data_IF_460491839058
#
_entry.id   IF_460491839058
#
_cell.length_a   1.000
_cell.length_b   1.000
_cell.length_c   1.000
_cell.angle_alpha   90.00
_cell.angle_beta   90.00
_cell.angle_gamma   90.00
#
_symmetry.space_group_name_H-M   'P 1'
#
loop_
_entity.id
_entity.type
_entity.pdbx_description
1 polymer ?
#
# COMPACT_ATOMS: atom_id res chain seq x y z
N UNK A 1 23.13 -1.15 88.40
CA UNK A 1 23.45 -0.73 86.89
C UNK A 1 22.54 -1.35 85.76
N UNK A 2 21.49 -0.05 85.30
CA UNK A 2 20.91 -1.21 84.05
C UNK A 2 21.18 -0.45 82.80
N UNK A 3 21.52 -1.54 81.90
CA UNK A 3 21.59 -0.94 80.23
C UNK A 3 20.36 -1.06 79.65
N UNK A 4 19.89 -0.38 79.47
CA UNK A 4 18.22 0.10 77.96
C UNK A 4 19.08 0.12 76.97
N UNK A 5 19.09 -1.35 76.36
CA UNK A 5 18.46 -1.71 75.04
C UNK A 5 17.41 -1.28 74.11
N UNK A 6 18.09 0.07 73.17
CA UNK A 6 17.02 0.60 72.26
C UNK A 6 17.07 -0.59 71.49
N UNK A 7 16.21 -1.15 70.75
CA UNK A 7 15.41 -1.58 69.51
C UNK A 7 15.36 -1.01 68.91
N UNK A 8 15.96 -0.67 67.41
CA UNK A 8 15.67 -0.27 66.20
C UNK A 8 14.58 -1.17 65.14
N UNK A 9 13.47 -0.68 65.11
CA UNK A 9 12.30 -1.52 64.55
C UNK A 9 12.42 -0.66 63.10
N UNK A 10 13.32 -1.45 62.02
CA UNK A 10 13.47 -1.40 60.74
C UNK A 10 11.86 -1.49 60.10
N UNK A 11 11.78 -0.51 59.27
CA UNK A 11 10.03 -0.54 58.59
C UNK A 11 10.68 -0.97 57.12
N UNK A 12 10.48 -2.18 56.94
CA UNK A 12 11.17 -2.40 55.39
C UNK A 12 9.50 -1.95 54.70
N UNK A 13 10.04 -0.83 53.76
CA UNK A 13 9.11 -0.39 52.49
C UNK A 13 9.31 -1.56 51.56
N UNK A 14 7.64 -2.30 51.27
CA UNK A 14 7.77 -3.15 50.20
C UNK A 14 7.40 -2.65 49.03
N UNK A 15 7.95 -2.09 48.19
CA UNK A 15 7.73 -2.06 46.83
C UNK A 15 7.02 -2.84 45.92
N UNK A 16 6.12 -3.24 46.30
CA UNK A 16 5.64 -4.06 45.71
C UNK A 16 5.84 -3.88 43.65
N UNK A 17 5.77 -4.88 42.64
CA UNK A 17 6.03 -4.68 41.50
C UNK A 17 4.41 -3.64 40.97
N UNK A 18 4.73 -2.69 40.18
CA UNK A 18 3.60 -1.42 39.97
C UNK A 18 2.72 -2.61 38.69
N UNK A 19 1.45 -3.30 38.74
CA UNK A 19 1.48 -3.78 37.98
C UNK A 19 1.07 -2.61 36.70
N UNK A 20 1.35 -3.13 35.42
CA UNK A 20 0.99 -2.34 34.46
C UNK A 20 -0.17 -3.02 33.91
N UNK A 21 -1.14 -2.49 34.13
CA UNK A 21 -2.57 -2.70 33.70
C UNK A 21 -2.31 -2.86 32.32
N UNK A 22 -2.64 -3.96 31.64
CA UNK A 22 -2.35 -3.77 30.14
C UNK A 22 -3.77 -3.49 29.76
N UNK A 23 -3.80 -1.93 29.47
CA UNK A 23 -5.01 -0.91 28.89
C UNK A 23 -5.60 -1.36 27.80
N UNK A 24 -6.30 -2.60 27.37
CA UNK A 24 -6.84 -2.50 26.57
C UNK A 24 -7.75 -1.46 25.73
N UNK A 25 -7.61 -2.06 24.25
CA UNK A 25 -7.64 -0.52 23.20
C UNK A 25 -9.27 -0.02 23.62
N UNK A 26 -8.91 1.12 23.28
CA UNK A 26 -10.12 1.99 23.83
C UNK A 26 -11.41 1.66 22.69
N UNK A 27 -12.38 1.15 23.46
CA UNK A 27 -13.91 0.88 22.83
C UNK A 27 -14.44 2.11 21.83
N UNK A 28 -14.13 3.10 22.11
CA UNK A 28 -14.38 4.30 21.68
C UNK A 28 -13.93 4.30 20.00
N UNK A 29 -12.29 4.22 20.17
CA UNK A 29 -11.31 4.15 18.86
C UNK A 29 -12.01 2.71 18.15
N UNK A 30 -12.03 1.38 18.60
CA UNK A 30 -12.78 0.20 17.67
C UNK A 30 -13.92 0.78 16.87
N UNK A 31 -14.98 1.02 17.89
CA UNK A 31 -16.50 2.15 17.50
C UNK A 31 -15.84 2.70 15.87
N UNK A 32 -15.19 3.82 16.15
CA UNK A 32 -14.90 4.09 15.52
C UNK A 32 -14.52 4.30 13.61
N UNK A 33 -13.48 3.05 14.26
CA UNK A 33 -12.63 2.41 13.05
C UNK A 33 -13.39 1.34 12.49
N UNK A 34 -15.02 0.54 12.98
CA UNK A 34 -15.32 -0.07 12.15
C UNK A 34 -16.73 1.00 11.52
N UNK A 35 -16.99 1.84 12.30
CA UNK A 35 -17.33 3.05 11.20
C UNK A 35 -16.71 3.97 9.82
N UNK A 36 -15.75 3.83 10.06
CA UNK A 36 -14.99 4.15 8.81
C UNK A 36 -15.23 3.14 7.74
N UNK A 37 -14.26 1.44 8.41
CA UNK A 37 -14.23 0.36 7.64
C UNK A 37 -15.51 0.54 6.83
N UNK A 38 -16.87 0.50 7.53
CA UNK A 38 -17.64 0.41 6.80
C UNK A 38 -18.50 1.18 5.69
N UNK A 39 -17.51 2.67 5.87
CA UNK A 39 -18.40 3.37 4.64
C UNK A 39 -16.90 3.41 3.44
N UNK A 40 -15.73 3.21 3.61
CA UNK A 40 -14.92 3.01 2.96
C UNK A 40 -14.10 1.88 2.44
N UNK A 41 -13.97 0.47 3.17
CA UNK A 41 -13.25 -0.68 2.80
C UNK A 41 -14.01 -1.97 2.55
N UNK A 42 -15.78 -1.71 2.98
CA UNK A 42 -16.33 -3.03 2.92
C UNK A 42 -16.70 -3.46 1.15
N UNK A 43 -16.61 -2.53 0.62
CA UNK A 43 -16.66 -2.45 -1.26
C UNK A 43 -16.20 -3.38 -1.72
N UNK A 44 -14.97 -3.92 -1.28
CA UNK A 44 -13.76 -4.47 -1.79
C UNK A 44 -13.18 -5.79 -1.14
N UNK A 45 -12.87 -5.31 0.46
CA UNK A 45 -12.38 -6.33 1.91
C UNK A 45 -14.03 -6.90 2.53
N UNK A 46 -14.88 -6.95 1.85
CA UNK A 46 -16.28 -7.33 2.56
C UNK A 46 -16.60 -7.24 4.09
N UNK A 47 -17.69 -6.96 4.43
CA UNK A 47 -17.99 -7.20 6.01
C UNK A 47 -17.54 -8.06 7.14
N UNK A 48 -17.22 -9.07 6.71
CA UNK A 48 -16.89 -10.13 6.88
C UNK A 48 -14.84 -9.89 7.07
N UNK A 49 -14.40 -9.11 6.42
CA UNK A 49 -12.88 -9.20 5.85
C UNK A 49 -12.56 -10.10 5.18
N UNK A 50 -12.98 -10.84 4.34
CA UNK A 50 -13.09 -12.40 3.56
C UNK A 50 -11.89 -11.54 2.43
N UNK A 51 -12.36 -10.83 1.64
CA UNK A 51 -11.98 -9.97 0.98
C UNK A 51 -12.62 -10.39 -0.56
N UNK A 52 -11.95 -10.64 -1.71
CA UNK A 52 -12.81 -11.01 -2.90
C UNK A 52 -11.65 -11.77 -3.90
N UNK A 53 -11.34 -12.90 -3.85
CA UNK A 53 -10.32 -13.21 -4.50
C UNK A 53 -10.15 -13.23 -6.04
N UNK A 54 -9.31 -12.91 -7.20
CA UNK A 54 -8.10 -12.60 -6.71
C UNK A 54 -7.22 -11.25 -6.53
N UNK A 55 -8.69 -10.27 -6.48
CA UNK A 55 -8.29 -9.03 -6.36
C UNK A 55 -7.98 -7.88 -5.53
N UNK A 56 -8.99 -8.51 -4.38
CA UNK A 56 -8.97 -8.04 -3.01
C UNK A 56 -8.88 -8.72 -2.15
N UNK A 57 -7.36 -8.60 -1.21
CA UNK A 57 -6.95 -9.81 -0.29
C UNK A 57 -7.69 -9.53 1.03
N UNK A 58 -7.81 -10.55 1.50
CA UNK A 58 -8.46 -11.24 2.49
C UNK A 58 -8.05 -9.90 3.73
N UNK A 59 -8.59 -9.37 4.70
CA UNK A 59 -8.13 -8.90 5.58
C UNK A 59 -8.49 -9.70 7.35
N UNK A 60 -9.44 -10.48 7.16
CA UNK A 60 -9.26 -11.72 8.04
C UNK A 60 -8.75 -12.58 8.26
N UNK A 61 -7.64 -12.91 9.18
CA UNK A 61 -6.73 -14.26 9.30
C UNK A 61 -5.44 -13.77 8.37
N UNK A 62 -5.16 -12.72 8.04
CA UNK A 62 -4.07 -11.84 6.93
C UNK A 62 -2.91 -11.62 8.20
N UNK A 63 -1.91 -12.58 8.38
CA UNK A 63 -0.79 -12.53 9.26
C UNK A 63 0.20 -10.56 9.01
N UNK A 64 -0.02 -10.25 7.92
CA UNK A 64 0.78 -9.49 7.37
C UNK A 64 0.08 -7.61 8.10
N UNK A 65 -1.02 -8.37 8.54
CA UNK A 65 -1.67 -6.77 9.06
C UNK A 65 -0.45 -6.72 10.90
N UNK A 66 -0.34 -7.95 11.16
CA UNK A 66 0.84 -7.76 12.36
C UNK A 66 1.68 -6.66 12.19
N UNK A 67 2.13 -6.25 10.96
CA UNK A 67 2.86 -4.80 10.60
C UNK A 67 1.99 -3.23 10.54
N UNK A 68 1.43 -2.78 11.34
CA UNK A 68 1.09 -1.70 11.35
C UNK A 68 1.64 -0.57 10.57
N UNK A 69 3.18 -0.46 10.19
CA UNK A 69 3.64 0.10 8.87
C UNK A 69 2.80 -0.01 7.49
N UNK A 70 2.60 -1.17 7.50
CA UNK A 70 2.14 -1.64 6.32
C UNK A 70 0.70 -1.22 6.28
N UNK A 71 -0.25 -1.31 7.48
CA UNK A 71 -1.36 -1.11 7.49
C UNK A 71 -1.56 0.21 6.47
N UNK A 72 -1.23 1.09 7.57
CA UNK A 72 -0.70 2.96 7.73
C UNK A 72 -0.46 3.07 5.69
N UNK A 73 0.77 2.44 5.93
CA UNK A 73 1.00 3.25 4.14
C UNK A 73 -0.21 2.20 2.99
N UNK A 74 -0.55 1.28 3.17
CA UNK A 74 -1.70 1.25 2.51
C UNK A 74 -2.90 1.89 2.44
N UNK A 75 -3.47 2.51 3.62
CA UNK A 75 -4.50 3.41 3.79
C UNK A 75 -3.94 4.39 3.03
N UNK A 76 -2.60 5.39 3.26
CA UNK A 76 -2.04 6.34 2.83
C UNK A 76 -1.71 6.47 1.53
N UNK A 77 -1.26 5.81 1.21
CA UNK A 77 -0.57 5.72 -0.43
C UNK A 77 -1.61 4.79 -1.73
N UNK A 78 -2.10 3.95 -0.81
CA UNK A 78 -2.43 3.12 -1.83
C UNK A 78 -1.76 1.55 -1.24
N UNK A 79 -2.37 0.33 -2.26
CA UNK A 79 -1.25 -0.86 -2.62
C UNK A 79 -2.29 -2.09 -3.59
N UNK A 80 -1.77 -1.96 -4.79
CA UNK A 80 -2.21 -2.80 -5.98
C UNK A 80 -3.49 -1.64 -6.29
N UNK A 81 -4.36 -2.34 -6.25
CA UNK A 81 -5.69 -1.69 -6.75
C UNK A 81 -6.86 -0.85 -5.94
N UNK A 82 -6.23 -1.19 -4.69
CA UNK A 82 -6.64 -0.56 -3.22
C UNK A 82 -6.17 1.54 -3.59
N UNK A 83 -6.89 2.37 -3.18
CA UNK A 83 -7.09 3.61 -3.74
C UNK A 83 -6.17 3.90 -2.39
N UNK A 84 -5.31 5.24 -2.42
CA UNK A 84 -5.17 5.94 -1.08
C UNK A 84 -5.93 6.72 -0.89
N UNK A 85 -6.22 7.00 0.59
CA UNK A 85 -7.40 7.72 1.38
C UNK A 85 -7.09 9.10 2.06
N UNK A 86 -6.68 10.11 0.96
CA UNK A 86 -5.95 11.47 1.77
C UNK A 86 -7.02 12.03 2.84
N UNK A 87 -8.17 12.30 2.97
CA UNK A 87 -9.04 12.46 3.66
C UNK A 87 -9.17 11.91 5.08
N UNK A 88 -8.21 11.21 5.04
CA UNK A 88 -8.53 10.37 6.65
C UNK A 88 -7.80 11.35 7.47
N UNK A 89 -7.93 11.70 8.56
CA UNK A 89 -6.75 12.17 9.78
C UNK A 89 -6.17 10.89 10.14
N UNK A 90 -4.85 11.41 11.24
CA UNK A 90 -4.38 10.60 11.44
C UNK A 90 -4.99 9.80 12.81
N UNK A 91 -5.96 10.66 13.45
CA UNK A 91 -7.08 9.72 14.34
C UNK A 91 -7.99 8.66 13.98
N UNK A 92 -8.03 8.58 12.28
CA UNK A 92 -8.93 7.93 11.50
C UNK A 92 -8.15 6.90 11.48
N UNK A 93 -6.84 6.90 10.52
CA UNK A 93 -5.97 5.96 10.31
C UNK A 93 -5.36 5.27 11.74
N UNK A 94 -5.35 5.74 12.52
CA UNK A 94 -5.47 5.11 14.01
C UNK A 94 -6.40 4.00 14.34
N UNK A 95 -7.71 4.90 14.03
CA UNK A 95 -8.72 3.91 13.80
C UNK A 95 -8.99 2.53 14.04
N UNK A 96 -9.01 2.62 12.19
CA UNK A 96 -8.97 1.91 11.19
C UNK A 96 -7.77 0.88 11.22
N UNK A 97 -6.47 0.93 11.84
CA UNK A 97 -5.77 0.20 11.56
C UNK A 97 -6.15 -0.48 13.45
N UNK A 98 -6.12 -0.05 14.25
CA UNK A 98 -7.13 -1.07 15.30
C UNK A 98 -7.81 -1.80 15.26
N UNK A 99 -8.92 -1.12 14.59
CA UNK A 99 -10.12 -2.20 13.93
C UNK A 99 -9.76 -3.25 13.08
N UNK A 100 -9.37 -3.03 12.33
CA UNK A 100 -8.10 -4.08 11.28
C UNK A 100 -7.63 -4.85 12.29
N UNK A 101 -6.69 -4.44 12.46
CA UNK A 101 -5.72 -5.64 13.53
C UNK A 101 -6.70 -6.30 14.24
N UNK A 102 -7.66 -6.34 14.69
CA UNK A 102 -8.51 -6.69 15.90
C UNK A 102 -10.01 -7.01 15.95
N UNK A 103 -10.61 -7.00 14.54
CA UNK A 103 -11.76 -7.02 14.32
C UNK A 103 -11.53 -8.86 13.74
N UNK A 104 -12.33 -9.63 13.50
CA UNK A 104 -12.79 -10.68 13.15
C UNK A 104 -12.22 -12.00 13.74
N UNK A 105 -11.23 -12.57 13.48
CA UNK A 105 -10.11 -13.26 14.19
C UNK A 105 -8.77 -12.76 14.17
N UNK A 106 -8.77 -11.71 13.89
CA UNK A 106 -7.20 -10.89 14.35
C UNK A 106 -7.15 -10.56 15.60
N UNK A 107 -6.14 -10.64 16.40
CA UNK A 107 -5.95 -10.18 17.36
C UNK A 107 -3.84 -10.00 17.30
N UNK A 108 -3.82 -9.17 16.85
CA UNK A 108 -2.44 -8.32 16.47
C UNK A 108 -2.52 -6.87 17.09
N UNK A 109 -3.05 -6.91 18.54
CA UNK A 109 -3.12 -5.32 19.36
C UNK A 109 -2.86 -4.63 18.69
N UNK A 110 -3.25 -3.08 19.59
CA UNK A 110 -3.26 -2.26 19.63
C UNK A 110 -2.18 -1.55 18.28
N UNK A 111 -1.96 -0.43 17.81
CA UNK A 111 -1.20 1.22 17.24
C UNK A 111 -1.46 1.93 17.72
N UNK A 112 -0.13 2.78 18.69
CA UNK A 112 -0.62 4.42 19.31
C UNK A 112 -0.68 4.94 17.89
N UNK A 113 -1.87 6.40 18.38
CA UNK A 113 -1.48 7.14 17.65
C UNK A 113 0.09 7.72 17.13
N UNK A 114 0.55 8.07 18.26
CA UNK A 114 2.05 8.03 17.41
C UNK A 114 2.99 7.49 16.75
N UNK A 115 3.08 6.02 16.97
CA UNK A 115 3.32 5.17 15.86
C UNK A 115 2.72 5.27 14.91
N UNK A 116 1.46 5.50 14.49
CA UNK A 116 0.69 6.18 13.17
C UNK A 116 1.57 7.06 12.55
N UNK A 117 1.49 8.36 13.26
CA UNK A 117 2.71 9.48 13.42
C UNK A 117 4.02 9.46 12.87
N UNK A 118 4.57 8.85 13.65
CA UNK A 118 6.24 8.16 13.11
C UNK A 118 5.53 7.37 11.81
N UNK A 119 4.80 6.44 11.40
CA UNK A 119 4.60 5.73 10.40
C UNK A 119 4.81 6.82 9.09
N UNK A 120 3.26 7.63 8.97
CA UNK A 120 3.16 8.73 8.07
C UNK A 120 4.48 9.42 7.41
N UNK A 121 5.16 10.32 8.93
CA UNK A 121 6.88 10.66 8.77
C UNK A 121 7.53 9.93 8.28
N UNK A 122 7.85 8.80 8.51
CA UNK A 122 8.68 8.11 7.60
C UNK A 122 8.35 7.49 6.20
N UNK A 123 7.41 7.49 6.05
CA UNK A 123 6.48 7.24 4.72
C UNK A 123 6.87 8.99 3.66
N UNK A 124 6.99 9.94 4.32
CA UNK A 124 7.18 11.07 4.06
C UNK A 124 8.41 11.08 3.88
N UNK A 125 9.52 10.73 4.73
CA UNK A 125 11.30 10.55 4.62
C UNK A 125 11.60 9.83 3.83
N UNK A 126 10.73 8.85 3.49
CA UNK A 126 11.63 7.82 2.48
C UNK A 126 10.91 8.39 0.92
N UNK A 127 10.35 9.00 0.53
CA UNK A 127 10.06 9.85 -0.21
C UNK A 127 9.47 10.97 -0.46
N UNK A 128 9.89 11.99 -0.62
CA UNK A 128 9.38 13.20 -1.62
C UNK A 128 8.77 12.32 -2.95
N UNK A 129 7.27 12.53 -2.83
CA UNK A 129 6.46 11.72 -3.99
C UNK A 129 6.91 12.48 -5.42
N UNK A 130 8.07 11.29 -5.95
CA UNK A 130 8.66 11.90 -7.50
C UNK A 130 7.67 11.76 -8.19
N UNK A 131 7.71 13.25 -9.05
CA UNK A 131 6.55 12.76 -10.37
C UNK A 131 7.42 11.98 -11.33
N UNK A 132 6.14 11.03 -12.33
CA UNK A 132 6.65 9.87 -13.05
C UNK A 132 7.32 10.96 -14.55
N UNK A 133 7.06 12.24 -14.44
CA UNK A 133 7.72 13.46 -15.06
C UNK A 133 8.93 13.90 -14.84
N UNK A 134 9.52 13.58 -13.78
CA UNK A 134 11.36 13.61 -13.25
C UNK A 134 12.15 12.91 -14.05
N UNK A 135 11.82 12.13 -14.84
CA UNK A 135 12.62 11.41 -15.55
C UNK A 135 13.16 9.76 -14.46
N UNK A 136 12.27 9.00 -14.13
CA UNK A 136 12.02 7.85 -13.55
C UNK A 136 12.66 6.55 -13.44
N UNK A 137 13.04 6.61 -15.16
CA UNK A 137 13.30 5.00 -15.77
C UNK A 137 14.01 5.69 -17.28
N UNK A 138 15.23 4.56 -17.00
CA UNK A 138 16.07 5.02 -18.43
C UNK A 138 15.21 4.55 -19.91
N UNK A 139 15.69 5.00 -20.74
CA UNK A 139 15.61 4.71 -22.32
C UNK A 139 15.92 3.39 -22.52
N UNK A 140 17.16 2.78 -22.10
CA UNK A 140 17.36 1.08 -21.93
C UNK A 140 16.43 0.62 -21.41
N UNK A 141 16.11 0.71 -20.27
CA UNK A 141 14.55 0.15 -19.83
C UNK A 141 13.36 0.31 -20.58
N UNK A 142 12.78 1.47 -20.55
CA UNK A 142 11.88 1.52 -21.89
C UNK A 142 12.07 0.47 -23.33
N UNK A 143 13.15 0.35 -23.67
CA UNK A 143 13.37 -0.23 -25.19
C UNK A 143 13.01 -1.96 -24.55
N UNK A 144 13.65 -2.03 -23.67
CA UNK A 144 13.69 -3.43 -23.01
C UNK A 144 12.13 -4.42 -22.63
N UNK A 145 11.12 -3.29 -21.83
CA UNK A 145 10.21 -2.92 -22.48
C UNK A 145 8.76 -2.97 -23.69
N UNK A 146 9.24 -2.65 -24.13
CA UNK A 146 9.16 -2.37 -25.80
C UNK A 146 9.73 -3.62 -26.46
N UNK A 147 10.26 -4.17 -26.31
CA UNK A 147 10.55 -5.71 -27.19
C UNK A 147 10.09 -6.52 -26.21
N UNK A 148 9.48 -6.80 -25.14
CA UNK A 148 8.81 -7.81 -24.14
C UNK A 148 7.17 -7.78 -24.80
N UNK A 149 6.61 -5.83 -24.45
CA UNK A 149 5.01 -5.93 -24.58
C UNK A 149 4.54 -6.69 -25.92
N UNK A 150 4.73 -6.71 -26.79
CA UNK A 150 3.91 -6.60 -27.83
C UNK A 150 3.61 -8.90 -27.84
N UNK A 151 4.54 -9.60 -26.82
CA UNK A 151 3.64 -10.82 -26.75
C UNK A 151 2.27 -10.70 -25.22
N UNK A 152 2.76 -10.80 -24.65
CA UNK A 152 1.94 -10.64 -23.52
C UNK A 152 1.23 -10.00 -23.31
N UNK A 153 1.14 -8.90 -23.44
CA UNK A 153 0.63 -7.64 -23.53
C UNK A 153 -0.64 -6.99 -24.66
N UNK A 154 0.51 -6.69 -25.66
CA UNK A 154 -0.30 -5.85 -27.02
C UNK A 154 -0.94 -6.83 -28.09
N UNK A 155 -1.66 -8.25 -27.66
CA UNK A 155 -2.91 -8.80 -27.99
C UNK A 155 -4.12 -8.17 -27.90
N UNK A 156 -4.32 -7.76 -26.56
CA UNK A 156 -5.33 -6.91 -25.80
C UNK A 156 -5.27 -5.75 -25.90
N UNK A 157 -3.87 -5.18 -25.49
CA UNK A 157 -3.77 -3.88 -25.06
C UNK A 157 -3.58 -3.16 -26.37
N UNK A 158 -3.32 -3.13 -27.48
CA UNK A 158 -3.07 -3.17 -28.88
C UNK A 158 -1.36 -2.97 -29.39
N UNK A 159 -0.63 -2.95 -30.19
CA UNK A 159 0.97 -2.43 -30.46
C UNK A 159 0.95 -1.18 -29.71
N UNK A 160 0.05 -0.18 -30.28
CA UNK A 160 0.36 0.90 -29.46
C UNK A 160 -0.31 1.70 -28.13
N UNK A 161 -0.25 0.56 -27.27
CA UNK A 161 -1.10 0.76 -26.10
C UNK A 161 -2.45 1.73 -26.17
N UNK A 162 -2.87 2.04 -26.93
CA UNK A 162 -4.38 2.56 -27.15
C UNK A 162 -5.89 1.40 -26.69
N UNK A 163 -5.42 0.12 -26.37
CA UNK A 163 -6.50 -0.46 -25.94
C UNK A 163 -7.18 -1.62 -26.99
N UNK A 164 -6.47 -1.34 -28.24
CA UNK A 164 -6.78 -2.13 -29.54
C UNK A 164 -8.17 -1.83 -30.45
N UNK A 165 -8.77 -0.63 -30.43
CA UNK A 165 -9.98 -0.07 -30.54
C UNK A 165 -10.21 -0.39 -32.06
N UNK A 166 -9.24 -0.92 -32.75
CA UNK A 166 -10.11 -1.03 -34.31
C UNK A 166 -10.69 -2.33 -34.35
N UNK A 167 -10.31 -3.59 -33.19
CA UNK A 167 -10.78 -4.57 -32.76
C UNK A 167 -11.86 -4.80 -32.22
N UNK A 168 -13.10 -5.03 -32.63
CA UNK A 168 -14.47 -5.47 -32.65
C UNK A 168 -14.83 -6.36 -31.03
N UNK A 169 -13.58 -7.62 -30.98
CA UNK A 169 -13.21 -8.06 -29.47
C UNK A 169 -12.88 -7.61 -28.21
N UNK A 170 -12.33 -6.35 -28.85
CA UNK A 170 -11.23 -5.51 -27.61
C UNK A 170 -11.97 -4.17 -27.19
N UNK A 171 -12.46 -4.30 -27.52
CA UNK A 171 -13.65 -2.54 -27.76
C UNK A 171 -13.69 -1.91 -25.84
N UNK A 172 -13.19 -3.22 -24.89
CA UNK A 172 -13.59 -2.81 -23.65
C UNK A 172 -11.96 -2.47 -22.97
N UNK A 173 -11.14 -3.42 -23.82
CA UNK A 173 -9.91 -3.31 -23.60
C UNK A 173 -9.25 -1.78 -22.96
N UNK A 174 -8.67 -1.51 -21.60
CA UNK A 174 -7.89 -0.31 -21.32
C UNK A 174 -6.54 0.18 -22.60
N UNK A 175 -6.50 1.51 -22.99
CA UNK A 175 -5.48 2.02 -23.03
C UNK A 175 -4.54 1.67 -22.06
N UNK A 176 -3.62 1.24 -22.19
CA UNK A 176 -1.83 1.78 -21.40
C UNK A 176 -1.12 2.86 -21.78
N UNK A 177 -1.66 4.02 -22.12
CA UNK A 177 -0.94 5.27 -22.59
C UNK A 177 -1.64 6.26 -22.63
N UNK A 178 -0.57 7.55 -22.73
CA UNK A 178 -1.05 8.33 -22.70
C UNK A 178 -2.17 8.60 -22.01
N UNK A 179 -3.10 10.26 -22.11
CA UNK A 179 -4.38 10.66 -21.29
C UNK A 179 -5.68 9.56 -20.85
N UNK A 180 -5.42 8.79 -21.31
CA UNK A 180 -6.33 7.88 -21.15
C UNK A 180 -6.06 6.86 -19.70
N UNK A 181 -4.85 6.56 -19.64
CA UNK A 181 -4.00 5.78 -18.99
C UNK A 181 -3.73 6.67 -17.92
N UNK A 182 -3.21 8.17 -17.82
CA UNK A 182 -2.73 8.90 -16.89
C UNK A 182 -4.26 9.13 -16.14
N UNK A 183 -5.17 9.22 -16.31
CA UNK A 183 -6.70 10.12 -15.66
C UNK A 183 -6.97 8.08 -14.60
N UNK A 184 -6.56 7.24 -15.43
CA UNK A 184 -7.14 6.07 -14.62
C UNK A 184 -6.40 5.96 -13.17
N UNK A 185 -4.87 6.11 -13.52
CA UNK A 185 -3.93 6.21 -13.23
C UNK A 185 -3.51 7.52 -11.99
N UNK A 186 -4.21 8.37 -12.32
CA UNK A 186 -3.79 10.05 -11.34
C UNK A 186 -3.63 9.79 -9.77
N UNK A 187 -2.73 9.96 -8.96
CA UNK A 187 -2.64 9.97 -8.26
C UNK A 187 -1.64 8.49 -7.58
N UNK A 188 -2.04 7.66 -8.07
CA UNK A 188 -1.40 6.44 -7.56
C UNK A 188 0.53 6.29 -7.79
N UNK A 189 0.83 5.58 -7.26
CA UNK A 189 2.24 5.23 -7.34
C UNK A 189 2.59 3.88 -8.28
N UNK A 190 3.66 3.88 -8.48
CA UNK A 190 4.11 2.73 -9.99
C UNK A 190 4.15 1.68 -8.90
N UNK A 191 4.12 1.61 -7.61
CA UNK A 191 4.02 0.34 -6.98
C UNK A 191 2.90 -0.09 -7.53
N UNK A 192 1.67 0.60 -6.68
CA UNK A 192 0.23 0.07 -7.09
C UNK A 192 0.13 -0.18 -8.35
N UNK A 193 0.43 0.12 -9.24
CA UNK A 193 0.78 0.10 -11.07
C UNK A 193 1.37 -1.65 -11.01
N UNK A 194 2.82 -1.81 -10.39
CA UNK A 194 3.43 -2.84 -10.64
C UNK A 194 2.57 -3.98 -9.92
N UNK A 195 1.92 -3.78 -8.56
CA UNK A 195 0.97 -5.04 -8.17
C UNK A 195 0.16 -5.59 -8.81
N UNK A 196 -0.45 -4.74 -9.48
CA UNK A 196 -1.90 -4.69 -10.17
C UNK A 196 -1.31 -5.21 -11.43
N UNK A 197 -0.77 -4.80 -12.12
CA UNK A 197 -0.43 -5.75 -13.45
C UNK A 197 0.37 -6.77 -13.43
N UNK A 198 1.06 -7.26 -12.45
CA UNK A 198 1.50 -8.35 -11.99
C UNK A 198 0.18 -9.22 -11.71
N UNK A 199 -0.18 -9.27 -10.43
CA UNK A 199 -1.30 -9.83 -9.98
C UNK A 199 -1.63 -10.19 -10.95
N UNK A 200 -2.52 -9.81 -12.11
CA UNK A 200 -4.23 -9.46 -12.88
C UNK A 200 -3.40 -9.89 -14.70
N UNK A 201 -2.03 -9.33 -14.76
CA UNK A 201 -1.86 -9.66 -16.52
C UNK A 201 -0.66 -9.95 -16.34
N UNK A 202 -0.55 -11.37 -17.80
CA UNK A 202 -1.77 -10.98 -18.60
C UNK A 202 -2.94 -12.16 -18.02
N UNK A 203 -3.99 -12.01 -18.56
CA UNK A 203 -5.00 -12.02 -17.72
C UNK A 203 -5.32 -13.87 -18.10
N UNK A 204 -4.92 -14.18 -18.72
CA UNK A 204 -4.94 -15.29 -19.18
C UNK A 204 -4.20 -16.03 -18.30
N UNK A 205 -2.76 -15.30 -17.75
CA UNK A 205 -1.67 -16.09 -16.89
C UNK A 205 -1.02 -15.30 -16.11
N UNK A 206 -1.56 -14.55 -14.93
CA UNK A 206 -0.81 -13.74 -14.43
C UNK A 206 0.12 -14.39 -13.76
N UNK A 207 0.89 -13.52 -13.29
CA UNK A 207 2.45 -13.75 -12.70
C UNK A 207 3.66 -14.30 -13.38
N UNK A 208 3.16 -14.40 -14.61
CA UNK A 208 3.78 -15.36 -15.91
C UNK A 208 5.10 -14.34 -16.70
N UNK A 209 5.35 -13.74 -16.10
CA UNK A 209 6.13 -12.37 -16.11
C UNK A 209 7.11 -12.55 -15.63
N UNK A 210 8.90 -12.33 -15.31
CA UNK A 210 9.19 -11.84 -14.09
C UNK A 210 9.16 -10.40 -13.49
N UNK A 211 9.76 -9.78 -12.11
CA UNK A 211 9.24 -8.59 -11.92
C UNK A 211 9.97 -7.82 -12.73
N UNK A 212 11.28 -8.06 -13.41
CA UNK A 212 12.12 -6.85 -14.33
C UNK A 212 11.02 -6.55 -15.59
N UNK A 213 10.66 -8.24 -15.66
CA UNK A 213 10.02 -7.65 -17.52
C UNK A 213 8.57 -6.69 -16.85
N UNK A 214 7.79 -7.25 -15.78
CA UNK A 214 6.63 -5.85 -15.41
C UNK A 214 7.19 -4.51 -15.41
N UNK A 215 8.23 -4.35 -15.02
CA UNK A 215 8.45 -3.23 -14.13
C UNK A 215 9.26 -2.24 -16.25
N UNK A 216 9.90 -2.95 -16.76
CA UNK A 216 10.29 -2.90 -18.07
C UNK A 216 9.24 -2.20 -18.85
N UNK A 217 8.18 -2.87 -18.66
CA UNK A 217 6.95 -2.66 -19.42
C UNK A 217 6.25 -1.45 -18.84
N UNK A 218 6.16 -1.36 -17.64
CA UNK A 218 5.46 0.03 -17.28
C UNK A 218 6.29 1.43 -17.45
N UNK A 219 8.09 1.14 -17.78
CA UNK A 219 8.96 2.23 -18.50
C UNK A 219 8.25 2.07 -19.74
N UNK A 220 7.96 1.44 -20.34
CA UNK A 220 8.02 1.51 -22.03
C UNK A 220 6.31 2.16 -21.75
N UNK A 221 5.16 1.93 -21.11
CA UNK A 221 4.20 2.78 -20.93
C UNK A 221 4.03 4.17 -20.60
N UNK A 222 5.10 4.79 -19.64
CA UNK A 222 5.50 5.99 -19.14
C UNK A 222 6.24 7.18 -20.24
N UNK A 223 7.41 6.30 -21.23
CA UNK A 223 7.49 6.30 -22.27
C UNK A 223 6.92 6.31 -23.45
N UNK A 224 5.89 5.70 -24.12
CA UNK A 224 4.99 6.39 -24.62
C UNK A 224 3.74 7.08 -24.46
N UNK A 225 3.90 7.50 -23.15
CA UNK A 225 2.87 8.89 -22.29
C UNK A 225 3.32 10.08 -22.40
N UNK A 226 4.65 9.64 -22.91
CA UNK A 226 5.71 11.05 -22.93
C UNK A 226 6.60 11.66 -21.67
N UNK A 227 6.68 11.03 -20.98
CA UNK A 227 7.21 11.21 -19.88
C UNK A 227 8.91 10.48 -20.42
N UNK A 228 9.36 12.20 -19.45
CA UNK A 228 11.32 12.18 -20.09
C UNK A 228 12.09 11.08 -19.57
N UNK A 229 12.81 10.01 -19.98
CA UNK A 229 13.73 9.16 -19.47
C UNK A 229 14.73 10.10 -18.49
N UNK A 230 15.59 9.01 -17.27
CA UNK A 230 16.22 9.77 -17.03
C UNK A 230 17.61 9.03 -16.62
N UNK A 231 17.94 8.89 -15.69
CA UNK A 231 19.66 8.49 -15.64
C UNK A 231 19.54 6.84 -14.41
N UNK A 232 18.54 6.94 -13.80
CA UNK A 232 18.30 6.20 -13.13
C UNK A 232 16.97 4.50 -13.86
N UNK A 233 17.45 3.65 -13.38
CA UNK A 233 16.30 2.34 -13.78
C UNK A 233 15.27 2.43 -12.56
N UNK A 234 14.07 1.93 -13.14
CA UNK A 234 13.03 1.11 -11.92
C UNK A 234 13.44 0.07 -11.76
N UNK A 235 13.41 -0.12 -10.40
CA UNK A 235 13.61 -1.47 -9.57
C UNK A 235 12.69 -2.33 -9.36
N UNK A 236 12.56 -3.65 -9.41
CA UNK A 236 11.37 -4.43 -9.76
C UNK A 236 11.30 -4.69 -8.18
N UNK A 237 11.11 -4.27 -7.39
CA UNK A 237 10.03 -3.81 -6.18
C UNK A 237 9.51 -2.62 -5.50
N UNK A 238 8.03 -3.29 -4.84
CA UNK A 238 7.20 -2.14 -4.57
C UNK A 238 7.37 -0.86 -3.48
N UNK A 239 8.30 -1.51 -2.89
CA UNK A 239 9.11 -0.36 -1.96
C UNK A 239 9.61 0.88 -2.40
N UNK A 240 10.99 0.19 -3.66
CA UNK A 240 10.94 1.43 -4.41
C UNK A 240 10.15 2.01 -5.31
N UNK A 241 9.19 1.53 -5.97
CA UNK A 241 8.50 1.81 -6.43
C UNK A 241 7.15 2.67 -5.92
N UNK A 242 7.08 3.16 -4.62
CA UNK A 242 5.95 3.62 -3.82
C UNK A 242 5.88 5.18 -3.98
N UNK A 243 7.13 5.32 -4.39
CA UNK A 243 7.67 7.04 -3.98
C UNK A 243 7.62 7.47 -5.35
N UNK A 244 7.35 6.58 -6.51
CA UNK A 244 7.23 7.39 -7.71
C UNK A 244 5.58 7.56 -8.33
N UNK A 245 4.59 8.78 -8.19
CA UNK A 245 3.55 8.92 -8.37
C UNK A 245 3.15 9.51 -9.84
N UNK A 246 2.20 8.58 -10.23
CA UNK A 246 1.63 9.05 -11.49
C UNK A 246 1.01 10.30 -11.22
N UNK A 247 1.01 11.18 -12.36
CA UNK A 247 0.43 12.71 -12.80
C UNK A 247 0.06 13.03 -13.68
N UNK A 248 -0.58 13.94 -13.77
CA UNK A 248 -0.92 14.11 -15.23
C UNK A 248 0.45 15.26 -15.50
N UNK A 249 0.39 15.90 -16.81
CA UNK A 249 1.58 16.62 -17.19
C UNK A 249 1.04 18.27 -16.64
N UNK A 250 2.22 18.46 -16.20
CA UNK A 250 2.53 19.55 -15.27
C UNK A 250 1.76 21.11 -16.35
#
# INVERSE_FOLDING_TARGET
MLKRVIGLLGIAWFVGPAAVAQQGIDPALIERGQLLYEVNCVLCHKESGEGGVPMFPALDGNEQLGDALRIVASISQGSGVMPPFPDLTVEDITALANYIRNAWTNDFGDVSTDEVVASLEGLQLTGQAISVWDGVFTEAQAERGQAVYPGPCGLCHGRRLDGAPDDPDMLSTPSLARARFLRIWEGRSLATLFEYTRATMPEANPESLDDQEYVDIIAYMLSVSGMPAGDDELQPDSQSLARFIIRQQP
#
